data_IF_919508774038
#
_entry.id   IF_919508774038
#
_cell.length_a   1.000
_cell.length_b   1.000
_cell.length_c   1.000
_cell.angle_alpha   90.00
_cell.angle_beta   90.00
_cell.angle_gamma   90.00
#
_symmetry.space_group_name_H-M   'P 1'
#
loop_
_entity.id
_entity.type
_entity.pdbx_description
1 polymer ?
#
# COMPACT_ATOMS: atom_id res chain seq x y z
N UNK A 1 -40.27 68.30 -26.74
CA UNK A 1 -39.04 68.25 -26.14
C UNK A 1 -39.32 67.37 -24.71
N UNK A 2 -39.93 67.11 -24.01
CA UNK A 2 -40.40 66.21 -22.94
C UNK A 2 -40.58 64.96 -23.37
N UNK A 3 -41.27 64.34 -23.95
CA UNK A 3 -41.51 62.58 -24.86
C UNK A 3 -40.11 62.41 -25.08
N UNK A 4 -39.13 63.09 -25.65
CA UNK A 4 -38.16 62.23 -26.40
C UNK A 4 -37.21 61.80 -24.78
N UNK A 5 -36.92 63.00 -23.98
CA UNK A 5 -36.41 62.73 -22.71
C UNK A 5 -36.91 61.49 -22.10
N UNK A 6 -38.00 61.62 -21.90
CA UNK A 6 -38.81 60.11 -21.06
C UNK A 6 -38.31 58.88 -22.04
N UNK A 7 -38.39 58.76 -22.98
CA UNK A 7 -38.12 57.65 -23.91
C UNK A 7 -36.74 57.22 -23.87
N UNK A 8 -35.75 58.06 -23.58
CA UNK A 8 -34.57 57.70 -23.58
C UNK A 8 -33.87 57.34 -22.26
N UNK A 9 -34.80 57.86 -21.02
CA UNK A 9 -34.93 57.42 -19.93
C UNK A 9 -35.38 56.10 -19.56
N UNK A 10 -36.36 55.71 -20.25
CA UNK A 10 -37.03 54.51 -20.27
C UNK A 10 -35.71 53.30 -20.91
N UNK A 11 -35.72 54.10 -22.02
CA UNK A 11 -34.41 53.18 -22.60
C UNK A 11 -33.13 53.08 -21.93
N UNK A 12 -32.41 53.59 -21.23
CA UNK A 12 -31.14 53.53 -20.49
C UNK A 12 -31.80 52.31 -19.07
N UNK A 13 -32.85 52.77 -18.32
CA UNK A 13 -33.36 51.86 -17.27
C UNK A 13 -33.05 50.16 -17.73
N UNK A 14 -33.97 50.14 -19.28
CA UNK A 14 -34.15 48.91 -19.69
C UNK A 14 -33.02 48.16 -19.93
N UNK A 15 -31.61 48.89 -20.53
CA UNK A 15 -30.68 48.72 -20.14
C UNK A 15 -29.51 47.98 -19.55
N UNK A 16 -29.86 48.95 -18.68
CA UNK A 16 -29.21 48.73 -17.21
C UNK A 16 -29.46 47.62 -16.79
N UNK A 17 -31.05 47.51 -16.86
CA UNK A 17 -31.65 46.21 -15.99
C UNK A 17 -31.02 45.01 -16.83
N UNK A 18 -31.22 44.97 -18.42
CA UNK A 18 -30.68 44.01 -19.14
C UNK A 18 -29.36 43.56 -18.47
N UNK A 19 -28.02 44.29 -18.20
CA UNK A 19 -27.16 44.12 -18.16
C UNK A 19 -26.37 43.56 -17.13
N UNK A 20 -27.42 43.65 -15.69
CA UNK A 20 -27.21 43.29 -14.61
C UNK A 20 -28.30 41.88 -14.38
N UNK A 21 -28.70 41.94 -15.32
CA UNK A 21 -29.68 40.49 -15.34
C UNK A 21 -28.59 39.40 -15.85
N UNK A 22 -27.76 40.14 -17.23
CA UNK A 22 -26.40 39.30 -17.52
C UNK A 22 -25.41 38.69 -17.21
N UNK A 23 -25.32 39.92 -15.90
CA UNK A 23 -24.11 39.77 -14.67
C UNK A 23 -24.40 38.63 -13.63
N UNK A 24 -25.93 38.49 -13.27
CA UNK A 24 -26.20 37.39 -12.24
C UNK A 24 -26.42 36.09 -12.86
N UNK A 25 -26.64 35.68 -14.16
CA UNK A 25 -26.88 35.05 -15.00
C UNK A 25 -25.65 34.05 -14.74
N UNK A 26 -24.21 35.32 -15.53
CA UNK A 26 -22.74 34.80 -15.34
C UNK A 26 -22.69 34.15 -13.85
N UNK A 27 -22.65 34.90 -12.55
CA UNK A 27 -22.51 35.03 -11.97
C UNK A 27 -22.86 33.11 -11.06
N UNK A 28 -24.18 32.62 -11.16
CA UNK A 28 -24.93 31.63 -11.57
C UNK A 28 -24.13 30.47 -12.28
N UNK A 29 -24.03 30.92 -13.43
CA UNK A 29 -23.24 29.73 -14.10
C UNK A 29 -21.96 29.36 -13.35
N UNK A 30 -20.78 30.37 -13.28
CA UNK A 30 -19.66 30.21 -12.83
C UNK A 30 -19.49 29.44 -11.28
N UNK A 31 -20.64 29.91 -9.86
CA UNK A 31 -21.28 29.60 -8.61
C UNK A 31 -21.61 27.75 -9.30
N UNK A 32 -22.63 27.29 -10.00
CA UNK A 32 -22.52 26.04 -10.27
C UNK A 32 -21.56 25.02 -11.03
N UNK A 33 -20.21 26.02 -11.60
CA UNK A 33 -19.71 25.23 -12.67
C UNK A 33 -18.90 24.65 -11.40
N UNK A 34 -18.46 25.86 -10.38
CA UNK A 34 -17.90 25.60 -9.27
C UNK A 34 -17.80 24.59 -8.32
N UNK A 35 -19.42 24.56 -8.06
CA UNK A 35 -19.83 23.51 -7.39
C UNK A 35 -19.89 21.90 -7.84
N UNK A 36 -19.73 21.65 -9.13
CA UNK A 36 -19.39 20.77 -9.63
C UNK A 36 -18.28 19.78 -10.13
N UNK A 37 -17.21 21.21 -9.86
CA UNK A 37 -15.71 21.04 -9.92
C UNK A 37 -15.48 20.29 -8.42
N UNK A 38 -16.10 21.21 -7.66
CA UNK A 38 -15.86 20.28 -6.02
C UNK A 38 -16.55 19.27 -5.47
N UNK A 39 -17.40 19.05 -6.64
CA UNK A 39 -18.18 17.45 -5.87
C UNK A 39 -17.69 16.30 -6.87
N UNK A 40 -16.76 17.09 -7.94
CA UNK A 40 -15.99 15.69 -8.50
C UNK A 40 -14.86 15.58 -7.62
N UNK A 41 -14.08 16.56 -7.28
CA UNK A 41 -12.91 16.51 -6.38
C UNK A 41 -13.25 15.36 -4.79
N UNK A 42 -14.46 15.98 -4.69
CA UNK A 42 -14.72 14.88 -3.66
C UNK A 42 -15.04 13.52 -3.25
N UNK A 43 -15.39 13.21 -4.71
CA UNK A 43 -15.88 11.73 -5.00
C UNK A 43 -14.65 11.23 -5.65
N UNK A 44 -13.07 11.99 -6.44
CA UNK A 44 -12.09 11.36 -6.21
C UNK A 44 -11.22 11.05 -4.92
N UNK A 45 -11.53 11.87 -3.93
CA UNK A 45 -11.07 11.60 -2.72
C UNK A 45 -11.29 10.70 -1.84
N UNK A 46 -13.02 10.34 -1.94
CA UNK A 46 -13.40 9.33 -1.03
C UNK A 46 -13.40 8.04 -1.74
N UNK A 47 -13.37 8.32 -3.01
CA UNK A 47 -13.21 6.64 -3.75
C UNK A 47 -11.87 5.96 -3.75
N UNK A 48 -10.53 6.89 -4.00
CA UNK A 48 -9.33 6.67 -3.50
C UNK A 48 -8.55 6.23 -2.19
N UNK A 49 -9.77 7.01 -1.28
CA UNK A 49 -9.40 6.12 0.07
C UNK A 49 -10.25 5.15 0.48
N UNK A 50 -11.19 5.11 0.04
CA UNK A 50 -11.80 3.66 -0.15
C UNK A 50 -11.27 2.55 -0.77
N UNK A 51 -10.20 2.93 -1.90
CA UNK A 51 -9.32 1.52 -2.82
C UNK A 51 -7.97 1.50 -1.30
N UNK A 52 -7.42 2.50 -1.46
CA UNK A 52 -6.29 2.41 -0.02
C UNK A 52 -6.94 1.58 0.71
N UNK A 53 -8.08 1.79 1.43
CA UNK A 53 -8.26 0.88 2.85
C UNK A 53 -8.52 -0.88 2.40
N UNK A 54 -8.87 -1.22 0.84
CA UNK A 54 -9.38 -2.34 0.53
C UNK A 54 -7.91 -2.74 0.19
N UNK A 55 -6.81 -2.56 -0.50
CA UNK A 55 -5.41 -3.12 -0.24
C UNK A 55 -5.14 -3.14 1.38
N UNK A 56 -4.76 -2.26 1.98
CA UNK A 56 -4.69 -2.14 3.24
C UNK A 56 -4.78 -3.51 3.93
N UNK A 57 -6.22 -3.42 4.34
CA UNK A 57 -6.95 -4.90 4.69
C UNK A 57 -6.95 -5.86 3.78
N UNK A 58 -6.46 -6.49 2.86
CA UNK A 58 -6.18 -7.30 2.00
C UNK A 58 -4.67 -7.96 2.50
N UNK A 59 -3.75 -6.88 2.64
CA UNK A 59 -2.50 -6.57 3.17
C UNK A 59 -2.57 -7.49 4.36
N UNK A 60 -3.13 -6.65 5.32
CA UNK A 60 -3.16 -7.48 6.83
C UNK A 60 -3.47 -8.64 7.08
N UNK A 61 -4.78 -8.78 6.38
CA UNK A 61 -5.23 -10.09 6.12
C UNK A 61 -4.38 -10.99 6.15
N UNK A 62 -3.55 -11.27 4.72
CA UNK A 62 -2.44 -12.12 4.42
C UNK A 62 -1.32 -12.80 5.01
N UNK A 63 -0.88 -11.07 5.64
CA UNK A 63 0.36 -10.79 6.52
C UNK A 63 0.04 -11.87 7.60
N UNK A 64 -1.05 -11.71 8.31
CA UNK A 64 -1.85 -12.72 9.28
C UNK A 64 -1.61 -13.94 8.91
N UNK A 65 -2.18 -14.39 7.96
CA UNK A 65 -1.82 -15.40 7.55
C UNK A 65 -0.59 -16.47 7.58
N UNK A 66 0.60 -15.76 7.15
CA UNK A 66 1.72 -15.88 6.92
C UNK A 66 2.21 -15.94 7.95
N UNK A 67 2.12 -15.49 9.17
CA UNK A 67 2.87 -15.18 10.41
C UNK A 67 2.02 -16.41 11.19
N UNK A 68 1.13 -16.53 11.25
CA UNK A 68 0.19 -17.73 11.94
C UNK A 68 1.07 -19.31 11.34
N UNK A 69 1.03 -19.35 10.49
CA UNK A 69 1.64 -20.53 9.58
C UNK A 69 3.38 -20.61 9.61
N UNK A 70 3.87 -19.53 9.81
CA UNK A 70 5.25 -19.14 10.16
C UNK A 70 5.17 -20.13 11.91
N UNK A 71 4.21 -19.28 12.90
CA UNK A 71 4.65 -19.76 14.12
C UNK A 71 4.42 -21.06 14.49
N UNK A 72 2.80 -21.80 13.44
CA UNK A 72 2.74 -23.33 13.87
C UNK A 72 4.00 -24.06 13.49
N UNK A 73 4.55 -23.16 12.03
CA UNK A 73 5.47 -24.11 11.68
C UNK A 73 7.14 -24.22 13.01
N UNK A 74 6.94 -23.19 13.54
CA UNK A 74 7.98 -23.05 14.71
C UNK A 74 7.90 -24.09 15.53
N UNK A 75 5.97 -24.16 16.10
CA UNK A 75 6.13 -24.59 17.05
C UNK A 75 5.91 -26.21 16.76
N UNK A 76 5.97 -26.67 15.65
CA UNK A 76 5.87 -28.65 15.04
C UNK A 76 7.59 -28.53 14.65
N UNK A 77 8.39 -27.57 14.43
CA UNK A 77 10.09 -28.10 14.47
C UNK A 77 10.49 -28.83 15.46
N UNK A 78 9.98 -29.10 17.09
CA UNK A 78 10.49 -30.40 17.63
C UNK A 78 10.16 -31.89 17.37
N UNK A 79 8.96 -31.61 16.81
CA UNK A 79 8.19 -32.86 16.23
C UNK A 79 8.97 -33.62 14.84
N UNK A 80 9.29 -32.94 14.07
CA UNK A 80 10.21 -33.05 12.89
C UNK A 80 11.86 -33.35 13.16
N UNK A 81 12.71 -32.50 14.17
CA UNK A 81 14.05 -32.58 14.44
C UNK A 81 13.79 -32.59 15.98
N UNK A 82 14.09 -34.01 16.84
CA UNK A 82 14.24 -34.75 17.83
C UNK A 82 15.33 -33.98 18.26
N UNK A 83 15.40 -34.25 19.89
CA UNK A 83 16.89 -34.04 20.54
C UNK A 83 17.55 -35.61 19.69
N UNK A 84 17.37 -36.14 20.04
CA UNK A 84 17.99 -37.07 19.42
C UNK A 84 19.15 -37.41 18.09
N UNK A 85 18.11 -36.43 16.95
CA UNK A 85 18.44 -35.91 15.53
C UNK A 85 19.45 -34.97 15.74
N UNK A 86 19.43 -34.07 16.95
CA UNK A 86 19.88 -32.58 16.90
C UNK A 86 21.39 -33.36 17.36
N UNK A 87 21.80 -34.25 18.60
CA UNK A 87 22.46 -34.40 19.00
C UNK A 87 23.30 -35.81 17.65
N UNK A 88 22.79 -36.34 16.89
CA UNK A 88 23.40 -37.15 16.30
C UNK A 88 24.02 -36.81 14.86
N UNK A 89 23.49 -35.00 14.34
CA UNK A 89 24.00 -34.53 13.15
C UNK A 89 24.15 -33.05 13.79
N UNK A 90 25.12 -32.78 14.92
CA UNK A 90 25.86 -31.30 14.90
C UNK A 90 26.13 -30.71 13.99
N UNK A 91 25.47 -29.29 13.22
CA UNK A 91 25.92 -28.39 12.27
C UNK A 91 27.51 -27.92 12.81
N UNK A 92 27.94 -28.12 11.72
CA UNK A 92 29.55 -27.44 11.38
C UNK A 92 29.85 -26.40 11.61
N UNK A 93 30.68 -25.57 12.30
CA UNK A 93 31.05 -24.19 12.33
C UNK A 93 30.91 -23.86 10.93
N UNK A 94 31.76 -23.84 9.94
CA UNK A 94 31.89 -23.56 8.19
C UNK A 94 30.28 -23.17 8.32
N UNK A 95 28.97 -24.15 9.11
CA UNK A 95 27.83 -23.85 8.11
C UNK A 95 27.18 -22.24 8.75
N UNK A 96 27.71 -22.78 10.15
CA UNK A 96 26.84 -21.16 10.67
C UNK A 96 27.92 -19.93 10.30
N UNK A 97 29.21 -19.47 10.36
CA UNK A 97 30.04 -18.73 9.40
C UNK A 97 28.94 -18.08 7.94
N UNK A 98 28.88 -19.58 7.09
CA UNK A 98 28.25 -19.13 5.60
C UNK A 98 26.83 -18.85 5.26
N UNK A 99 26.18 -19.33 6.97
CA UNK A 99 25.01 -18.62 7.19
C UNK A 99 24.78 -17.11 7.85
N UNK A 100 25.69 -16.83 8.45
CA UNK A 100 25.88 -15.32 9.02
C UNK A 100 26.53 -14.92 8.21
N UNK A 101 27.54 -15.47 7.16
CA UNK A 101 28.03 -14.13 6.51
C UNK A 101 26.81 -13.63 4.82
N UNK A 102 26.19 -14.80 4.44
CA UNK A 102 24.77 -14.51 3.71
C UNK A 102 23.92 -13.85 4.41
N UNK A 103 23.39 -14.14 5.49
CA UNK A 103 22.45 -12.80 6.60
C UNK A 103 23.01 -11.58 6.52
N UNK A 104 24.58 -11.24 6.61
CA UNK A 104 25.24 -9.90 6.48
C UNK A 104 25.67 -8.86 5.03
N UNK A 105 25.06 -10.10 3.71
CA UNK A 105 25.49 -9.92 2.36
C UNK A 105 27.00 -9.57 2.06
N UNK A 106 27.14 -10.75 3.12
CA UNK A 106 29.13 -10.43 3.35
C UNK A 106 29.53 -11.60 2.57
N UNK A 107 30.98 -12.07 2.14
CA UNK A 107 31.61 -13.21 1.99
C UNK A 107 32.26 -13.66 3.08
N UNK A 108 31.95 -14.90 3.52
CA UNK A 108 32.59 -14.90 4.32
C UNK A 108 34.10 -15.60 3.94
N UNK A 109 35.35 -15.76 5.00
CA UNK A 109 36.54 -15.59 4.90
C UNK A 109 36.89 -17.41 4.32
N UNK A 110 38.51 -17.63 3.69
CA UNK A 110 38.31 -18.79 3.11
C UNK A 110 38.44 -19.75 4.26
N UNK A 111 38.22 -21.20 3.88
CA UNK A 111 37.40 -22.31 5.29
C UNK A 111 38.63 -22.52 5.99
N UNK A 112 38.75 -22.97 7.21
CA UNK A 112 40.00 -23.34 7.97
C UNK A 112 39.48 -24.44 8.26
N UNK A 113 40.74 -25.33 9.07
CA UNK A 113 40.39 -26.26 10.16
C UNK A 113 38.83 -26.02 11.01
N UNK A 114 38.88 -24.95 11.62
CA UNK A 114 37.75 -25.04 12.51
C UNK A 114 36.49 -25.19 11.72
N UNK A 115 36.26 -25.12 10.38
CA UNK A 115 35.14 -25.05 9.96
C UNK A 115 34.33 -26.60 10.31
N UNK A 116 35.54 -27.40 9.86
CA UNK A 116 34.95 -29.12 10.32
C UNK A 116 34.35 -29.29 11.47
N UNK A 117 34.87 -28.44 12.48
CA UNK A 117 34.36 -28.74 14.10
C UNK A 117 32.62 -28.88 14.26
N UNK A 118 31.88 -29.30 15.39
CA UNK A 118 30.41 -29.27 15.58
C UNK A 118 30.68 -27.82 16.43
N UNK A 119 29.57 -27.48 15.77
CA UNK A 119 28.99 -26.14 16.68
C UNK A 119 27.99 -26.12 17.98
N UNK A 120 28.08 -25.33 18.49
CA UNK A 120 27.35 -25.05 19.40
C UNK A 120 25.37 -25.12 18.66
N UNK A 121 25.23 -24.63 17.71
CA UNK A 121 23.85 -24.73 16.76
C UNK A 121 23.30 -25.71 16.45
N UNK A 122 22.74 -26.23 17.15
CA UNK A 122 21.91 -27.54 16.70
C UNK A 122 20.78 -27.47 15.17
N UNK A 123 20.67 -28.69 14.37
CA UNK A 123 19.42 -28.49 13.42
C UNK A 123 18.12 -27.79 13.76
N UNK A 124 17.88 -28.05 15.32
CA UNK A 124 16.64 -27.31 15.53
C UNK A 124 16.22 -25.98 15.50
N UNK A 125 17.74 -25.23 15.67
CA UNK A 125 18.13 -23.91 15.96
C UNK A 125 18.17 -23.51 14.66
N UNK A 126 18.82 -23.86 13.59
CA UNK A 126 18.65 -23.89 12.42
C UNK A 126 17.61 -23.70 11.70
N UNK A 127 16.83 -24.72 11.70
CA UNK A 127 15.32 -24.95 11.46
C UNK A 127 14.29 -23.65 11.46
N UNK A 128 14.15 -23.54 13.17
CA UNK A 128 14.01 -21.78 13.30
C UNK A 128 14.32 -20.57 12.96
N UNK A 129 16.01 -20.51 12.82
CA UNK A 129 16.07 -19.15 11.76
C UNK A 129 15.68 -19.19 10.40
N UNK A 130 15.51 -20.39 9.52
CA UNK A 130 15.26 -20.01 8.28
C UNK A 130 13.34 -20.41 8.51
N UNK A 131 12.89 -20.86 9.26
CA UNK A 131 11.54 -20.55 8.96
C UNK A 131 10.82 -19.39 9.44
N UNK A 132 11.94 -18.53 10.05
CA UNK A 132 11.48 -17.23 10.33
C UNK A 132 12.03 -16.28 9.06
N UNK A 133 12.84 -16.68 8.23
CA UNK A 133 13.87 -16.21 7.34
C UNK A 133 12.74 -15.98 6.17
N UNK A 134 12.28 -17.68 5.99
CA UNK A 134 11.06 -17.90 4.98
C UNK A 134 9.95 -16.80 5.56
N UNK A 135 9.15 -16.68 6.60
CA UNK A 135 8.64 -15.65 7.20
C UNK A 135 8.60 -14.65 6.72
N UNK A 136 9.83 -13.99 7.20
CA UNK A 136 10.42 -12.32 6.66
C UNK A 136 9.79 -12.01 5.05
N UNK A 137 10.68 -12.89 4.15
CA UNK A 137 10.49 -12.93 2.91
C UNK A 137 9.15 -13.10 2.47
N UNK A 138 8.16 -13.92 2.85
CA UNK A 138 6.88 -13.87 2.62
C UNK A 138 6.14 -12.67 2.59
N UNK A 139 6.38 -11.68 4.26
CA UNK A 139 6.14 -10.36 4.30
C UNK A 139 6.48 -9.82 3.71
N UNK A 140 7.69 -9.43 3.30
CA UNK A 140 8.63 -8.62 2.00
C UNK A 140 7.38 -8.69 1.17
N UNK A 141 7.31 -9.76 0.17
CA UNK A 141 6.52 -10.19 -0.90
C UNK A 141 5.05 -9.88 -0.98
N UNK A 142 4.12 -10.04 0.32
CA UNK A 142 3.18 -9.55 0.56
C UNK A 142 3.13 -7.65 0.06
N UNK A 143 3.98 -6.98 1.44
CA UNK A 143 4.22 -5.71 1.12
C UNK A 143 4.00 -5.44 -0.02
N UNK A 144 5.36 -6.06 -1.20
CA UNK A 144 5.56 -5.44 -2.93
C UNK A 144 3.76 -5.75 -3.47
N UNK A 145 3.80 -6.62 -3.58
CA UNK A 145 2.10 -7.14 -3.92
C UNK A 145 1.33 -6.20 -3.50
N UNK A 146 0.98 -5.90 -2.09
CA UNK A 146 -0.01 -4.51 -1.95
C UNK A 146 0.48 -3.45 -2.40
N UNK A 147 1.92 -2.61 -2.72
CA UNK A 147 2.20 -1.95 -3.39
C UNK A 147 2.07 -2.20 -4.82
N UNK A 148 2.29 -2.99 -5.57
CA UNK A 148 1.78 -3.08 -7.25
C UNK A 148 0.45 -3.13 -7.48
N UNK A 149 -0.72 -3.90 -6.36
CA UNK A 149 -2.12 -3.41 -6.22
C UNK A 149 -2.27 -2.29 -6.18
N UNK A 150 -1.99 -1.37 -5.88
CA UNK A 150 -1.94 -0.22 -5.26
C UNK A 150 -1.80 0.51 -6.59
N UNK A 151 -0.67 0.76 -7.64
CA UNK A 151 0.12 1.12 -8.42
C UNK A 151 -0.84 1.28 -9.51
N UNK A 152 -1.52 -0.71 -9.75
CA UNK A 152 -2.48 -0.76 -10.63
C UNK A 152 -3.53 -0.48 -10.31
N UNK A 153 -4.28 0.08 -9.26
CA UNK A 153 -5.79 0.61 -9.66
C UNK A 153 -6.03 1.59 -10.15
N UNK A 154 -7.04 1.09 -11.04
CA UNK A 154 -7.06 2.74 -12.01
C UNK A 154 -7.72 3.46 -11.57
N UNK A 155 -6.98 4.44 -12.12
CA UNK A 155 -8.10 6.05 -11.62
C UNK A 155 -9.55 5.75 -11.68
N UNK A 156 -9.99 6.58 -10.72
CA UNK A 156 -11.61 6.36 -10.71
C UNK A 156 -12.06 7.43 -11.81
N UNK A 157 -12.54 6.35 -12.71
CA UNK A 157 -13.27 7.10 -14.24
C UNK A 157 -14.60 7.26 -13.46
N UNK A 158 -15.12 8.02 -13.02
CA UNK A 158 -16.43 8.39 -12.17
C UNK A 158 -17.37 8.18 -13.57
N UNK A 159 -17.80 7.05 -13.69
CA UNK A 159 -19.10 7.72 -14.64
C UNK A 159 -20.48 8.54 -14.41
N UNK A 160 -20.19 9.42 -14.58
CA UNK A 160 -21.25 10.53 -14.37
C UNK A 160 -23.00 10.23 -15.10
N UNK A 161 -23.70 9.51 -14.24
CA UNK A 161 -24.53 8.58 -14.85
C UNK A 161 -25.18 10.17 -15.22
N UNK A 162 -25.34 10.48 -16.23
CA UNK A 162 -26.75 11.14 -16.61
C UNK A 162 -28.33 10.59 -16.70
N UNK A 163 -28.80 10.83 -15.59
CA UNK A 163 -29.91 10.47 -15.72
C UNK A 163 -30.81 12.31 -15.84
#
# INVERSE_FOLDING_TARGET
MKVASILVSLLAIAAGALVWQHHRLNGLAASLAQAQTQAIIAGFETSAARTDVQIVTRYVDRERVVRQIIHDIQRETPRYVTPDTDAAFPLPVGFVRLHDAAAAADLPGPPGPLDAQASAVTASDAALVIAGNYGTCHAIREQLNALIDRLQAPPYTGSVSHE
#
